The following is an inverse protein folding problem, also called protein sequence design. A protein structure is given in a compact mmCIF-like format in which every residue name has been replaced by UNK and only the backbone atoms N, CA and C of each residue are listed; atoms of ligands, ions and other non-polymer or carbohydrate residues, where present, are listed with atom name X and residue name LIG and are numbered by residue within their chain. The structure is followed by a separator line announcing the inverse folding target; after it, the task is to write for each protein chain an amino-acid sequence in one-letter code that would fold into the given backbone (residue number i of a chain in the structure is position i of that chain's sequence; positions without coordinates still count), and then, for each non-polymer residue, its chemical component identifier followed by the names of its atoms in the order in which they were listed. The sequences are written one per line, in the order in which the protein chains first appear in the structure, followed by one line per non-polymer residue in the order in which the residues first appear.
data_IF_430120177569
#
_entry.id   IF_430120177569
#
_cell.length_a   1.000
_cell.length_b   1.000
_cell.length_c   1.000
_cell.angle_alpha   90.00
_cell.angle_beta   90.00
_cell.angle_gamma   90.00
#
_symmetry.space_group_name_H-M   'P 1'
#
loop_
_entity.id
_entity.type
_entity.pdbx_description
1 polymer ?
#
# COMPACT_ATOMS: atom_id res chain seq x y z
N UNK A 1 24.50 21.83 24.53
CA UNK A 1 23.57 21.17 24.74
C UNK A 1 22.61 21.21 25.05
N UNK A 2 21.47 20.76 23.92
CA UNK A 2 20.27 20.82 23.75
C UNK A 2 19.49 19.42 25.05
N UNK A 3 18.57 19.62 26.36
CA UNK A 3 17.87 18.71 26.52
C UNK A 3 17.09 18.05 25.33
N UNK A 4 17.54 16.70 25.02
CA UNK A 4 15.72 15.59 24.31
C UNK A 4 14.91 16.01 25.28
N UNK A 5 14.13 16.10 25.13
CA UNK A 5 12.36 15.72 25.93
C UNK A 5 12.10 14.46 26.41
N UNK A 6 12.13 14.15 26.95
CA UNK A 6 11.25 13.08 27.11
C UNK A 6 10.17 12.02 26.66
N UNK A 7 10.38 11.02 25.98
CA UNK A 7 9.27 10.48 25.60
C UNK A 7 7.70 10.23 25.70
N UNK A 8 7.09 11.11 24.69
CA UNK A 8 5.60 11.23 24.88
C UNK A 8 5.18 9.83 25.33
N UNK A 9 4.57 9.50 26.68
CA UNK A 9 3.75 8.47 26.91
C UNK A 9 3.10 8.04 25.85
N UNK A 10 2.82 7.14 24.92
CA UNK A 10 2.03 6.86 24.04
C UNK A 10 0.93 5.78 24.85
N UNK A 11 -0.27 6.36 24.89
CA UNK A 11 -1.63 5.85 25.78
C UNK A 11 -1.35 4.41 24.60
N UNK A 12 -1.82 3.16 25.37
CA UNK A 12 -1.90 1.99 24.90
C UNK A 12 -3.31 1.82 24.82
N UNK A 13 -3.65 1.70 23.06
CA UNK A 13 -4.97 1.51 22.49
C UNK A 13 -5.51 0.12 23.20
N UNK A 14 -6.44 -0.13 23.78
CA UNK A 14 -7.15 -1.40 24.18
C UNK A 14 -7.91 -1.67 23.03
N UNK A 15 -7.66 -3.39 22.46
CA UNK A 15 -8.64 -4.07 21.93
C UNK A 15 -8.74 -5.35 22.44
N UNK A 16 -10.21 -5.22 21.72
CA UNK A 16 -11.19 -6.48 22.26
C UNK A 16 -10.51 -7.82 21.33
N UNK A 17 -10.62 -8.98 21.64
CA UNK A 17 -9.86 -9.98 21.13
C UNK A 17 -10.45 -10.27 19.41
N UNK A 18 -11.68 -9.76 19.13
CA UNK A 18 -11.96 -9.82 17.72
C UNK A 18 -11.12 -8.83 17.23
N UNK A 19 -11.23 -7.25 17.88
CA UNK A 19 -10.02 -6.45 17.32
C UNK A 19 -9.19 -7.08 16.44
N UNK A 20 -8.25 -7.77 17.61
CA UNK A 20 -7.16 -7.89 17.80
C UNK A 20 -6.87 -9.35 16.70
N UNK A 21 -7.96 -10.07 16.44
CA UNK A 21 -8.09 -10.85 15.24
C UNK A 21 -7.94 -10.17 13.46
N UNK A 22 -8.59 -9.44 13.85
CA UNK A 22 -8.89 -7.74 12.49
C UNK A 22 -7.59 -8.10 12.58
N UNK A 23 -6.62 -7.34 13.28
CA UNK A 23 -5.27 -6.16 13.19
C UNK A 23 -4.22 -7.63 12.57
N UNK A 24 -4.38 -8.52 13.55
CA UNK A 24 -3.61 -9.92 12.58
C UNK A 24 -3.58 -10.22 11.54
N UNK A 25 -5.24 -10.06 10.89
CA UNK A 25 -5.21 -10.16 9.50
C UNK A 25 -4.95 -8.95 8.85
N UNK A 26 -4.52 -7.92 9.17
CA UNK A 26 -4.55 -6.55 8.24
C UNK A 26 -3.01 -6.65 8.53
N UNK A 27 -2.38 -6.87 9.25
CA UNK A 27 -0.97 -7.02 9.50
C UNK A 27 -0.03 -8.11 8.37
N UNK A 28 -0.68 -9.09 8.46
CA UNK A 28 -0.15 -10.26 7.62
C UNK A 28 -0.37 -9.78 6.08
N UNK A 29 -1.47 -9.18 5.92
CA UNK A 29 -1.84 -8.94 4.74
C UNK A 29 -1.13 -7.85 4.01
N UNK A 30 -0.34 -7.16 5.03
CA UNK A 30 -0.11 -5.71 4.66
C UNK A 30 1.75 -6.14 4.55
N UNK A 31 1.63 -7.13 5.23
CA UNK A 31 3.51 -7.76 5.04
C UNK A 31 3.06 -8.68 3.35
N UNK A 32 2.04 -9.09 2.97
CA UNK A 32 2.29 -9.92 1.91
C UNK A 32 1.96 -9.05 0.87
N UNK A 33 1.59 -8.24 0.71
CA UNK A 33 1.44 -7.06 -0.22
C UNK A 33 2.85 -6.21 -0.49
N UNK A 34 3.72 -5.96 0.18
CA UNK A 34 5.00 -5.46 0.53
C UNK A 34 6.11 -6.95 -0.56
N UNK A 35 5.96 -7.89 0.08
CA UNK A 35 6.58 -8.95 -0.43
C UNK A 35 6.44 -9.15 -2.10
N UNK A 36 5.07 -9.21 -2.20
CA UNK A 36 4.71 -10.28 -3.69
C UNK A 36 3.13 -9.70 -3.64
N UNK A 37 3.14 -8.71 -4.35
CA UNK A 37 2.05 -7.94 -4.85
C UNK A 37 1.39 -8.32 -5.64
N UNK A 38 1.53 -9.14 -7.02
CA UNK A 38 0.85 -10.17 -7.77
C UNK A 38 -0.16 -11.12 -6.99
N UNK A 39 0.57 -12.09 -5.87
CA UNK A 39 -0.46 -12.70 -5.23
C UNK A 39 -0.86 -12.56 -3.60
N UNK A 40 -1.06 -11.05 -3.42
CA UNK A 40 -1.44 -10.57 -1.91
C UNK A 40 -2.92 -10.15 -2.71
N UNK A 41 -4.25 -9.82 -1.66
CA UNK A 41 -5.07 -9.62 -1.35
C UNK A 41 -5.19 -8.26 -0.65
N UNK A 42 -5.49 -6.91 -0.99
CA UNK A 42 -5.87 -5.74 -0.05
C UNK A 42 -6.65 -6.01 0.77
N UNK A 43 -6.44 -5.06 1.62
CA UNK A 43 -7.51 -4.98 2.71
C UNK A 43 -9.12 -4.74 2.94
N UNK A 44 -9.64 -5.39 3.50
CA UNK A 44 -10.95 -4.99 3.99
C UNK A 44 -11.49 -3.67 4.50
N UNK A 45 -12.61 -2.62 4.44
CA UNK A 45 -12.60 -1.63 5.35
C UNK A 45 -12.56 -2.20 6.73
N UNK A 46 -13.14 -2.91 7.28
CA UNK A 46 -12.53 -3.15 8.80
C UNK A 46 -11.20 -2.97 9.11
N UNK A 47 -10.61 -3.57 8.08
CA UNK A 47 -8.79 -4.05 8.32
C UNK A 47 -8.62 -2.74 8.50
N UNK A 48 -8.77 -1.62 7.71
CA UNK A 48 -7.95 -0.55 7.23
C UNK A 48 -8.66 0.57 8.22
N UNK A 49 -9.61 0.16 8.55
CA UNK A 49 -10.17 1.23 10.05
C UNK A 49 -9.05 1.30 11.27
N UNK A 50 -9.28 -0.27 11.59
CA UNK A 50 -8.16 -0.42 12.47
C UNK A 50 -7.22 -0.33 12.43
N UNK A 51 -6.54 -0.75 11.67
CA UNK A 51 -4.86 -0.73 11.22
C UNK A 51 -4.41 1.38 11.02
N UNK A 52 -5.44 1.80 11.26
CA UNK A 52 -5.84 3.33 11.29
C UNK A 52 -5.91 3.65 12.33
N UNK A 53 -7.01 3.53 13.08
CA UNK A 53 -6.73 3.49 14.74
C UNK A 53 -5.49 2.93 15.48
N UNK A 54 -4.96 1.73 15.21
CA UNK A 54 -3.58 1.67 15.88
C UNK A 54 -2.09 2.03 15.81
N UNK A 55 -2.18 3.13 14.18
CA UNK A 55 -1.38 3.58 13.79
C UNK A 55 -0.27 2.75 12.98
N UNK A 56 -0.69 1.57 12.64
CA UNK A 56 -0.41 0.54 11.24
C UNK A 56 -0.25 1.07 10.03
N UNK A 57 -1.23 2.37 9.76
CA UNK A 57 -1.44 2.58 8.44
C UNK A 57 -1.81 3.76 8.22
N UNK A 58 -1.54 5.19 7.74
CA UNK A 58 -1.51 6.42 8.02
C UNK A 58 -3.19 6.31 7.42
N UNK A 59 -3.78 7.49 8.00
CA UNK A 59 -5.35 7.45 7.34
C UNK A 59 -5.19 8.23 6.02
N UNK A 60 -4.64 9.19 5.90
CA UNK A 60 -3.96 9.84 4.50
C UNK A 60 -3.77 8.43 3.51
N UNK A 61 -3.01 7.56 3.67
CA UNK A 61 -2.96 6.57 2.59
C UNK A 61 -3.45 5.20 2.93
N UNK A 62 -4.50 5.30 3.35
CA UNK A 62 -5.45 4.15 3.50
C UNK A 62 -6.35 3.18 2.75
N UNK A 63 -6.24 4.42 1.69
CA UNK A 63 -7.08 4.12 0.23
C UNK A 63 -5.83 3.26 -0.27
N UNK A 64 -4.61 3.22 -0.26
CA UNK A 64 -3.86 2.75 -1.33
C UNK A 64 -4.11 0.97 -0.89
N UNK A 65 -4.46 0.78 0.14
CA UNK A 65 -4.32 -0.73 1.24
C UNK A 65 -5.72 -1.40 0.45
N UNK A 66 -6.61 -0.54 0.18
CA UNK A 66 -7.72 -1.39 -0.14
C UNK A 66 -8.02 -2.25 -1.83
N UNK A 67 -8.82 -3.42 -1.56
CA UNK A 67 -8.49 -4.14 -2.70
C UNK A 67 -8.87 -3.77 -3.98
N UNK A 68 -9.76 -2.92 -3.77
CA UNK A 68 -10.19 -1.76 -5.43
C UNK A 68 -8.45 -1.57 -5.77
N UNK A 69 -7.89 -0.96 -4.94
CA UNK A 69 -6.82 -0.31 -5.59
C UNK A 69 -5.38 -1.21 -5.58
N UNK A 70 -5.56 -2.20 -4.57
CA UNK A 70 -4.27 -3.57 -4.97
C UNK A 70 -4.69 -4.11 -5.99
N UNK A 71 -5.72 -4.53 -6.54
CA UNK A 71 -6.27 -5.14 -7.98
C UNK A 71 -5.53 -4.33 -8.83
N UNK A 72 -5.50 -2.82 -8.98
CA UNK A 72 -4.88 -2.42 -10.29
C UNK A 72 -3.18 -2.48 -10.03
N UNK A 73 -2.61 -2.27 -8.93
CA UNK A 73 -1.15 -2.65 -8.60
C UNK A 73 -0.90 -3.71 -8.90
N UNK A 74 -1.76 -4.84 -8.46
CA UNK A 74 -1.47 -6.26 -9.41
C UNK A 74 -1.53 -6.37 -11.00
N UNK A 75 -2.30 -5.63 -11.58
CA UNK A 75 -2.33 -5.48 -12.84
C UNK A 75 -1.20 -5.15 -13.72
N UNK A 76 -0.53 -3.43 -13.28
CA UNK A 76 0.37 -3.41 -13.58
C UNK A 76 1.94 -4.06 -13.81
N UNK A 77 1.85 -4.09 -12.11
CA UNK A 77 2.74 -5.51 -11.92
C UNK A 77 3.05 -6.59 -12.52
N UNK A 78 2.07 -7.07 -13.29
CA UNK A 78 2.04 -8.27 -14.24
C UNK A 78 2.89 -7.46 -15.50
N UNK A 79 2.07 -6.57 -15.52
CA UNK A 79 2.59 -5.97 -17.01
C UNK A 79 3.94 -5.66 -17.13
N UNK A 80 4.55 -5.37 -16.29
CA UNK A 80 6.28 -5.04 -15.58
C UNK A 80 6.87 -6.31 -15.89
N UNK A 81 6.28 -7.65 -15.68
CA UNK A 81 6.98 -8.99 -15.33
C UNK A 81 7.03 -8.76 -16.82
N UNK A 82 6.04 -8.91 -17.62
CA UNK A 82 5.84 -9.16 -18.97
C UNK A 82 6.01 -8.52 -19.80
N UNK A 83 6.84 -7.21 -19.38
CA UNK A 83 7.79 -6.49 -20.57
C UNK A 83 6.71 -5.71 -20.93
N UNK A 84 5.52 -5.40 -21.00
CA UNK A 84 4.23 -4.54 -21.48
C UNK A 84 4.65 -3.18 -21.31
N UNK A 85 5.33 -2.76 -20.38
CA UNK A 85 5.51 -1.14 -20.19
C UNK A 85 6.75 -0.32 -21.13
N UNK A 86 5.92 0.43 -21.49
CA UNK A 86 6.60 1.68 -22.84
C UNK A 86 7.49 2.46 -21.79
N UNK A 87 8.52 2.48 -22.06
CA UNK A 87 9.40 3.37 -20.78
C UNK A 87 10.37 3.11 -20.50
N UNK A 88 11.25 3.46 -19.66
CA UNK A 88 10.95 4.80 -19.19
C UNK A 88 11.74 5.81 -20.71
N UNK A 89 10.83 7.33 -20.77
CA UNK A 89 11.45 7.69 -21.80
C UNK A 89 12.61 8.93 -21.04
N UNK A 90 13.26 9.48 -22.03
CA UNK A 90 14.57 10.19 -21.73
C UNK A 90 14.05 11.83 -21.99
N UNK A 91 13.41 11.90 -23.28
CA UNK A 91 12.82 12.76 -23.79
C UNK A 91 11.30 13.06 -23.73
N UNK A 92 10.94 14.05 -23.94
CA UNK A 92 9.36 14.01 -24.83
C UNK A 92 8.91 13.55 -25.53
N UNK A 93 9.77 13.57 -26.76
CA UNK A 93 10.01 13.23 -28.02
C UNK A 93 10.01 11.76 -28.43
N UNK A 94 10.90 10.96 -27.36
CA UNK A 94 10.56 9.25 -27.14
C UNK A 94 9.35 9.42 -27.02
N UNK A 95 8.57 9.71 -25.77
CA UNK A 95 7.52 9.87 -25.62
C UNK A 95 6.08 10.08 -26.53
N UNK A 96 6.29 11.25 -27.37
CA UNK A 96 5.16 11.20 -28.33
C UNK A 96 5.66 10.58 -29.59
N UNK A 97 6.92 9.68 -29.94
CA UNK A 97 7.03 9.06 -30.84
C UNK A 97 6.27 7.52 -30.30
N UNK A 98 6.05 7.20 -29.24
CA UNK A 98 5.60 6.11 -28.75
C UNK A 98 3.99 6.18 -28.87
N UNK A 99 3.50 7.16 -28.52
CA UNK A 99 2.34 7.11 -28.81
C UNK A 99 1.14 7.43 -30.10
N UNK A 100 2.18 8.24 -31.27
CA UNK A 100 2.11 8.02 -32.72
C UNK A 100 2.01 6.51 -33.55
N UNK A 101 2.83 6.06 -32.76
CA UNK A 101 2.96 3.88 -33.30
C UNK A 101 1.88 3.23 -33.19
N UNK A 102 1.17 4.13 -32.04
CA UNK A 102 0.38 2.90 -31.52
C UNK A 102 -1.24 3.38 -31.90
N UNK A 103 -1.22 4.69 -32.82
CA UNK A 103 -2.44 4.40 -33.81
C UNK A 103 -2.63 3.72 -35.28
#
# INVERSE_FOLDING_TARGET
MIPKRLAVKTDVIRLTEKEQEILFRATRKTERIKEDIIHSEGLSLEEIELAVKVGLIDRKQAWWWTEEWQKGERQVEREIKEGKLYGPFETFEEFKATLKKRK
#
